data_IF_242256507469
#
_entry.id   IF_242256507469
#
_cell.length_a   1.000
_cell.length_b   1.000
_cell.length_c   1.000
_cell.angle_alpha   90.00
_cell.angle_beta   90.00
_cell.angle_gamma   90.00
#
_symmetry.space_group_name_H-M   'P 1'
#
loop_
_entity.id
_entity.type
_entity.pdbx_description
1 polymer ?
#
# COMPACT_ATOMS: atom_id res chain seq x y z
N UNK A 1 8.48 -18.45 5.12
CA UNK A 1 6.92 -17.58 5.44
C UNK A 1 6.79 -16.76 4.18
N UNK A 2 5.83 -17.05 3.51
CA UNK A 2 5.42 -16.30 2.47
C UNK A 2 5.65 -15.24 2.68
N UNK A 3 7.13 -14.37 1.71
CA UNK A 3 7.06 -12.54 1.99
C UNK A 3 5.76 -11.93 1.48
N UNK A 4 4.63 -11.25 2.27
CA UNK A 4 3.53 -10.62 1.43
C UNK A 4 4.38 -8.99 1.14
N UNK A 5 5.04 -9.06 0.13
CA UNK A 5 5.39 -7.70 -0.79
C UNK A 5 4.18 -7.29 -1.33
N UNK A 6 2.95 -8.37 -1.31
CA UNK A 6 1.92 -7.67 -2.54
C UNK A 6 0.89 -8.49 -1.74
N UNK A 7 -0.18 -7.34 -2.47
CA UNK A 7 -1.79 -7.76 -2.31
C UNK A 7 -2.47 -7.63 -3.69
N UNK A 8 -3.64 -8.42 -3.82
CA UNK A 8 -4.43 -7.97 -5.11
C UNK A 8 -5.60 -7.24 -4.33
N UNK A 9 -5.93 -6.20 -4.48
CA UNK A 9 -7.53 -5.30 -4.21
C UNK A 9 -8.25 -4.91 -5.33
N UNK A 10 -9.36 -5.39 -5.05
CA UNK A 10 -10.80 -5.41 -6.01
C UNK A 10 -11.38 -4.37 -5.16
N UNK A 11 -11.85 -2.77 -5.81
CA UNK A 11 -12.81 -2.10 -5.44
C UNK A 11 -13.76 -1.03 -6.78
N UNK A 12 -14.71 -1.04 -6.37
CA UNK A 12 -15.60 -0.84 -7.92
C UNK A 12 -15.41 -1.49 -9.11
N UNK A 13 -15.01 -3.14 -9.13
CA UNK A 13 -15.18 -4.11 -9.87
C UNK A 13 -13.98 -3.77 -10.76
N UNK A 14 -12.80 -2.72 -10.16
CA UNK A 14 -11.72 -2.56 -10.87
C UNK A 14 -10.76 -3.41 -9.76
N UNK A 15 -9.60 -3.96 -10.61
CA UNK A 15 -8.49 -4.77 -9.84
C UNK A 15 -7.05 -3.96 -9.64
N UNK A 16 -6.30 -3.77 -8.48
CA UNK A 16 -5.70 -3.11 -8.16
C UNK A 16 -4.56 -3.91 -7.79
N UNK A 17 -3.01 -3.80 -8.21
CA UNK A 17 -1.64 -4.13 -7.44
C UNK A 17 -1.23 -3.21 -6.23
N UNK A 18 -1.69 -4.18 -4.96
CA UNK A 18 -0.87 -2.98 -4.13
C UNK A 18 0.61 -3.90 -3.72
N UNK A 19 1.64 -2.97 -3.70
CA UNK A 19 2.55 -3.30 -3.50
C UNK A 19 3.80 -2.70 -2.58
N UNK A 20 3.65 -3.77 -1.98
CA UNK A 20 4.67 -3.12 -0.71
C UNK A 20 6.38 -2.80 -1.28
N UNK A 21 7.26 -2.02 -1.96
CA UNK A 21 8.33 -2.00 -2.06
C UNK A 21 9.64 -1.93 -0.78
N UNK A 22 9.31 -1.88 -0.04
CA UNK A 22 9.67 -1.69 1.63
C UNK A 22 9.19 -1.25 2.83
N UNK A 23 9.02 -1.46 4.40
CA UNK A 23 8.18 -0.78 5.29
C UNK A 23 8.21 0.73 5.26
N UNK A 24 8.75 1.08 4.78
CA UNK A 24 8.39 3.05 4.11
C UNK A 24 7.74 3.64 3.01
N UNK A 25 7.51 2.41 1.87
CA UNK A 25 7.19 2.97 0.79
C UNK A 25 5.85 1.69 0.10
N UNK A 26 5.18 2.12 -0.07
CA UNK A 26 3.83 1.57 -1.14
C UNK A 26 3.37 2.04 -2.25
N UNK A 27 2.88 1.19 -2.94
CA UNK A 27 2.68 1.68 -4.81
C UNK A 27 1.39 0.69 -4.83
N UNK A 28 -0.32 1.54 -4.69
CA UNK A 28 -1.56 0.78 -5.77
C UNK A 28 -0.82 1.31 -7.07
N UNK A 29 -1.28 0.28 -7.51
CA UNK A 29 -1.16 0.19 -9.56
C UNK A 29 -2.32 -0.45 -9.89
N UNK A 30 -3.07 0.38 -10.96
CA UNK A 30 -4.12 -0.35 -11.39
C UNK A 30 -3.68 -1.50 -12.53
N UNK A 31 -4.36 -1.78 -13.44
CA UNK A 31 -4.52 -3.11 -14.12
C UNK A 31 -3.32 -3.22 -15.38
N UNK A 32 -2.86 -1.81 -15.61
CA UNK A 32 -2.35 -1.16 -16.63
C UNK A 32 -0.94 -0.68 -16.37
N UNK A 33 -0.58 -0.81 -14.87
CA UNK A 33 0.72 -0.87 -13.88
C UNK A 33 0.75 0.52 -13.95
N UNK A 34 -0.44 1.75 -13.91
CA UNK A 34 -0.28 2.90 -13.73
C UNK A 34 -0.40 3.06 -11.68
N UNK A 35 0.38 3.86 -11.53
CA UNK A 35 0.48 4.03 -10.10
C UNK A 35 -0.82 5.00 -9.81
N UNK A 36 -2.02 4.72 -9.17
CA UNK A 36 -2.72 5.21 -8.49
C UNK A 36 -2.92 5.99 -6.68
N UNK A 37 -2.18 4.79 -6.22
CA UNK A 37 -2.24 5.38 -4.77
C UNK A 37 -0.32 5.66 -4.56
N UNK A 38 0.47 6.17 -4.06
CA UNK A 38 1.62 6.06 -3.44
C UNK A 38 1.53 6.41 -1.89
N UNK A 39 2.43 5.50 -1.40
CA UNK A 39 2.03 5.96 0.55
C UNK A 39 3.52 5.87 0.94
N UNK A 40 4.26 6.92 1.33
CA UNK A 40 5.97 7.00 1.81
C UNK A 40 5.72 7.94 2.71
N UNK A 41 6.77 7.21 3.76
CA UNK A 41 7.19 7.51 4.92
C UNK A 41 8.22 9.00 4.90
N UNK A 42 8.46 10.22 5.69
CA UNK A 42 8.77 11.45 5.72
C UNK A 42 10.40 11.04 5.95
N UNK A 43 10.53 9.90 6.03
CA UNK A 43 12.08 9.72 7.04
C UNK A 43 12.36 10.03 8.49
N UNK A 44 13.01 11.21 8.59
CA UNK A 44 13.28 11.78 9.65
C UNK A 44 12.33 12.86 10.17
N UNK A 45 11.77 13.53 9.18
CA UNK A 45 10.62 14.51 10.24
C UNK A 45 8.91 13.49 10.62
N UNK A 46 9.42 12.34 10.34
CA UNK A 46 8.20 11.24 10.85
C UNK A 46 7.08 11.45 10.15
N UNK A 47 5.89 10.68 10.00
CA UNK A 47 4.62 10.73 9.50
C UNK A 47 4.51 10.11 8.19
N UNK A 48 3.68 10.25 7.49
CA UNK A 48 3.18 9.55 5.65
C UNK A 48 2.80 10.87 5.26
N UNK A 49 3.07 10.83 4.04
CA UNK A 49 2.25 11.30 2.93
C UNK A 49 1.57 10.29 1.75
N UNK A 50 0.60 10.93 1.78
CA UNK A 50 -0.46 9.73 0.69
C UNK A 50 -0.94 10.36 -0.74
N UNK A 51 -0.16 10.34 -1.69
CA UNK A 51 -0.57 10.48 -3.15
C UNK A 51 -1.58 9.93 -3.70
N UNK A 52 -2.61 10.52 -4.17
CA UNK A 52 -3.71 9.85 -5.00
C UNK A 52 -3.92 10.76 -6.14
N UNK A 53 -3.96 9.74 -7.33
CA UNK A 53 -4.70 10.16 -8.50
C UNK A 53 -5.65 10.06 -9.28
N UNK A 54 -6.61 9.31 -8.61
CA UNK A 54 -7.90 9.20 -8.85
C UNK A 54 -9.03 9.81 -7.88
N UNK A 55 -9.64 10.00 -7.94
CA UNK A 55 -10.73 9.98 -6.60
C UNK A 55 -11.46 8.94 -5.93
N UNK A 56 -10.51 8.36 -5.25
CA UNK A 56 -10.61 7.94 -3.92
C UNK A 56 -11.49 8.26 -3.29
N UNK A 57 -12.33 7.61 -2.45
CA UNK A 57 -13.13 8.21 -0.72
C UNK A 57 -11.94 8.24 -0.09
N UNK A 58 -11.91 9.07 0.95
CA UNK A 58 -11.13 8.93 1.90
C UNK A 58 -10.89 7.59 2.79
N UNK A 59 -12.34 6.95 3.55
CA UNK A 59 -12.64 5.63 3.80
C UNK A 59 -11.67 4.36 3.52
N UNK A 60 -11.61 4.42 2.07
CA UNK A 60 -11.08 3.03 1.27
C UNK A 60 -9.28 3.86 1.71
N UNK A 61 -8.72 5.10 1.17
CA UNK A 61 -7.11 5.57 1.38
C UNK A 61 -7.02 5.07 2.36
N UNK A 62 -7.23 5.34 3.70
CA UNK A 62 -7.33 4.96 5.02
C UNK A 62 -7.44 3.64 5.36
N UNK A 63 -8.32 2.86 4.74
CA UNK A 63 -8.79 1.12 4.85
C UNK A 63 -7.36 0.33 4.21
N UNK A 64 -6.71 1.15 2.91
CA UNK A 64 -5.75 0.71 2.52
C UNK A 64 -4.37 0.90 3.24
N UNK A 65 -3.68 2.07 3.67
CA UNK A 65 -3.27 2.38 4.50
C UNK A 65 -3.12 1.29 5.70
N UNK A 66 -4.30 1.61 6.64
CA UNK A 66 -4.00 -0.06 7.34
C UNK A 66 -3.13 -1.06 7.06
N UNK A 67 -3.93 -1.28 6.21
CA UNK A 67 -3.40 -2.58 4.94
C UNK A 67 -2.53 -2.82 5.00
N UNK A 68 -1.62 -1.55 4.62
CA UNK A 68 -0.27 -1.63 4.47
C UNK A 68 0.83 -2.12 5.56
N UNK A 69 0.20 -1.05 6.74
CA UNK A 69 0.74 -1.43 8.09
C UNK A 69 0.18 -2.74 8.65
N UNK A 70 -0.82 -3.59 8.57
CA UNK A 70 -0.90 -4.76 8.72
C UNK A 70 -0.15 -5.57 8.09
N UNK A 71 0.12 -5.75 6.69
CA UNK A 71 1.36 -6.74 5.72
C UNK A 71 2.67 -6.56 6.49
N UNK A 72 2.99 -5.35 6.94
CA UNK A 72 4.21 -4.51 7.72
C UNK A 72 4.52 -5.77 8.44
N UNK A 73 3.62 -5.65 9.83
CA UNK A 73 3.71 -6.24 10.74
C UNK A 73 3.62 -8.13 10.93
N UNK A 74 3.41 -8.42 9.56
CA UNK A 74 3.42 -9.90 9.38
C UNK A 74 4.96 -10.33 8.58
N UNK A 75 5.60 -9.20 7.55
CA UNK A 75 6.77 -9.75 7.56
C UNK A 75 8.10 -9.17 8.24
N UNK A 76 7.83 -8.74 9.71
CA UNK A 76 8.14 -8.72 11.00
C UNK A 76 8.53 -10.23 11.67
N UNK A 77 7.57 -10.87 11.55
CA UNK A 77 7.30 -11.27 12.37
C UNK A 77 8.36 -12.86 11.48
N UNK A 78 8.83 -12.72 10.51
CA UNK A 78 8.96 -13.69 9.15
C UNK A 78 10.59 -13.80 8.93
N UNK A 79 11.41 -12.53 10.57
CA UNK A 79 13.08 -12.44 10.26
C UNK A 79 13.24 -13.73 11.43
N UNK A 80 13.46 -14.92 10.89
CA UNK A 80 14.44 -16.12 11.55
C UNK A 80 15.18 -16.61 10.82
#
# INVERSE_FOLDING_TARGET
MPRVDHAKVVYDKNEYLLVMQNDQNYLLSDKYSKAVIQIFHRGLVGGWDIEVMNDFAPEIICGIFVFCKYIEQENEFSIV
#
